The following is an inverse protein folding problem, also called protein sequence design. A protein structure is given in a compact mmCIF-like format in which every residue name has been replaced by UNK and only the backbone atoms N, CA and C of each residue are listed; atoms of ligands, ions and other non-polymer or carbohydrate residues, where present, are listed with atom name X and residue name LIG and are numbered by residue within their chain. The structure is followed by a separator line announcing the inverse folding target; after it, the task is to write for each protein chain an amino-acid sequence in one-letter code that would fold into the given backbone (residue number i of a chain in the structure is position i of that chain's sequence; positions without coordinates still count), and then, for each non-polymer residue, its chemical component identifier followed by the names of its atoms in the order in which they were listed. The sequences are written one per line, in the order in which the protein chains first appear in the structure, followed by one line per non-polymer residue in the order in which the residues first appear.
data_IF_926271108385
#
_entry.id   IF_926271108385
#
_cell.length_a   1.000
_cell.length_b   1.000
_cell.length_c   1.000
_cell.angle_alpha   90.00
_cell.angle_beta   90.00
_cell.angle_gamma   90.00
#
_symmetry.space_group_name_H-M   'P 1'
#
loop_
_entity.id
_entity.type
_entity.pdbx_description
1 polymer ?
#
# COMPACT_ATOMS: atom_id res chain seq x y z
N UNK A 1 -10.43 1.35 -5.41
CA UNK A 1 -9.32 0.74 -6.43
C UNK A 1 -8.72 -0.28 -5.76
N UNK A 2 -8.85 -1.67 -6.59
CA UNK A 2 -8.25 -2.75 -6.13
C UNK A 2 -6.70 -2.57 -6.19
N UNK A 3 -6.15 -3.61 -4.62
CA UNK A 3 -4.44 -3.49 -4.68
C UNK A 3 -4.07 -4.68 -4.16
N UNK A 4 -2.94 -5.18 -4.31
CA UNK A 4 -2.35 -5.89 -3.93
C UNK A 4 -1.60 -5.84 -2.51
N UNK A 5 -1.93 -4.96 -1.78
CA UNK A 5 -0.83 -4.27 -0.64
C UNK A 5 -1.39 -5.21 0.35
N UNK A 6 -2.15 -5.81 1.18
CA UNK A 6 -2.05 -7.05 1.70
C UNK A 6 -1.73 -8.39 1.78
N UNK A 7 -1.25 -8.52 0.35
CA UNK A 7 -0.63 -9.99 -0.23
C UNK A 7 0.74 -9.51 0.00
N UNK A 8 1.62 -8.32 -0.71
CA UNK A 8 2.95 -7.89 -0.40
C UNK A 8 2.90 -7.63 0.90
N UNK A 9 2.34 -7.25 1.69
CA UNK A 9 2.51 -6.67 2.99
C UNK A 9 2.87 -7.98 4.08
N UNK A 10 1.49 -9.19 3.78
CA UNK A 10 2.16 -10.23 4.17
C UNK A 10 2.80 -11.39 4.09
N UNK A 11 3.24 -11.38 2.34
CA UNK A 11 5.00 -12.22 2.13
C UNK A 11 5.94 -11.19 2.94
N UNK A 12 5.97 -10.41 3.50
CA UNK A 12 6.94 -9.72 4.01
C UNK A 12 7.31 -9.92 5.77
N UNK A 13 6.11 -10.27 5.96
CA UNK A 13 5.34 -10.26 7.22
C UNK A 13 5.02 -9.12 7.91
N UNK A 14 4.77 -8.09 7.31
CA UNK A 14 4.68 -6.97 8.04
C UNK A 14 2.95 -6.71 8.47
N UNK A 15 2.56 -6.57 9.65
CA UNK A 15 1.57 -5.58 10.33
C UNK A 15 1.09 -4.16 9.15
N UNK A 16 -0.02 -3.86 9.31
CA UNK A 16 -0.46 -3.06 8.70
C UNK A 16 0.16 -1.38 9.72
N UNK A 17 0.60 -1.48 11.12
CA UNK A 17 1.52 -0.51 11.30
C UNK A 17 2.81 -0.48 11.34
N UNK A 18 3.14 -1.76 10.59
CA UNK A 18 4.67 -1.54 10.29
C UNK A 18 4.69 -1.05 8.85
N UNK A 19 3.60 -1.26 7.83
CA UNK A 19 3.73 -0.85 6.69
C UNK A 19 3.50 1.27 6.81
N UNK A 20 2.73 1.53 7.78
CA UNK A 20 2.26 2.82 7.91
C UNK A 20 3.26 3.38 8.57
N UNK A 21 4.45 2.78 9.34
CA UNK A 21 5.77 3.20 10.12
C UNK A 21 6.75 3.70 8.74
N UNK A 22 6.57 2.74 7.48
CA UNK A 22 7.40 2.73 6.84
C UNK A 22 7.16 4.07 5.60
N UNK A 23 5.85 4.23 5.06
CA UNK A 23 5.49 5.11 4.50
C UNK A 23 5.13 6.35 5.10
N UNK A 24 5.06 6.67 6.46
CA UNK A 24 4.95 7.86 7.13
C UNK A 24 3.63 8.28 7.45
N UNK A 25 2.98 7.34 7.57
CA UNK A 25 1.14 7.59 7.26
C UNK A 25 0.56 7.10 8.29
N UNK A 26 -0.68 7.01 8.62
CA UNK A 26 -1.33 6.43 9.97
C UNK A 26 -1.91 4.57 9.38
N UNK A 27 -1.91 4.07 10.63
CA UNK A 27 -2.36 2.78 10.40
C UNK A 27 -4.11 2.37 9.57
N UNK A 28 -4.74 3.47 9.96
CA UNK A 28 -6.14 4.08 9.44
C UNK A 28 -5.65 4.15 8.09
N UNK A 29 -4.94 4.67 7.42
CA UNK A 29 -4.44 5.40 5.90
C UNK A 29 -4.07 4.00 5.08
N UNK A 30 -3.20 2.61 5.60
CA UNK A 30 -2.90 2.05 5.02
C UNK A 30 -4.62 0.61 5.04
N UNK A 31 -5.11 0.80 6.57
CA UNK A 31 -6.44 0.08 6.29
C UNK A 31 -7.15 0.72 4.72
N UNK A 32 -7.69 1.63 4.87
CA UNK A 32 -8.53 2.27 4.00
C UNK A 32 -7.74 2.10 2.53
N UNK A 33 -6.41 2.15 2.21
CA UNK A 33 -6.28 1.80 1.21
C UNK A 33 -6.36 0.06 0.46
N UNK A 34 -6.19 -0.67 1.43
CA UNK A 34 -6.19 -2.16 1.46
C UNK A 34 -7.56 -2.51 1.25
N UNK A 35 -8.27 -1.61 1.51
CA UNK A 35 -9.70 -2.33 1.49
C UNK A 35 -10.85 -1.61 0.70
N UNK A 36 -9.78 -0.68 -0.11
CA UNK A 36 -10.57 -0.25 -1.51
C UNK A 36 -11.05 1.41 -1.21
N UNK A 37 -11.33 1.89 0.01
CA UNK A 37 -11.87 2.74 0.69
C UNK A 37 -11.32 4.12 0.03
N UNK A 38 -10.35 3.99 -0.06
CA UNK A 38 -9.18 5.29 0.13
C UNK A 38 -8.29 5.05 -1.41
N UNK A 39 -8.23 5.94 -2.20
CA UNK A 39 -7.05 5.72 -3.37
C UNK A 39 -6.04 6.50 -2.67
N UNK A 40 -4.65 6.38 -2.75
CA UNK A 40 -3.53 6.79 -2.26
C UNK A 40 -3.29 8.05 -3.20
N UNK A 41 -2.88 9.50 -2.84
CA UNK A 41 -2.35 10.57 -3.67
C UNK A 41 -1.37 10.03 -4.47
N UNK A 42 -0.52 10.12 -5.36
CA UNK A 42 0.34 9.94 -6.65
C UNK A 42 1.62 9.90 -5.60
N UNK A 43 2.08 11.02 -4.82
CA UNK A 43 3.30 10.65 -4.26
C UNK A 43 3.29 9.46 -3.35
N UNK A 44 2.05 9.39 -2.62
CA UNK A 44 2.40 8.28 -1.48
C UNK A 44 2.20 7.03 -2.07
N UNK A 45 1.44 7.09 -3.55
CA UNK A 45 1.83 5.48 -4.35
C UNK A 45 2.97 5.33 -5.22
N UNK A 46 3.63 6.45 -5.26
CA UNK A 46 5.22 6.53 -5.49
C UNK A 46 5.85 5.59 -4.19
N UNK A 47 5.98 6.20 -3.82
CA UNK A 47 6.17 6.02 -2.15
C UNK A 47 6.01 4.33 -1.67
N UNK A 48 4.50 4.35 -2.18
CA UNK A 48 4.15 2.53 -1.80
C UNK A 48 5.31 1.51 -2.82
N UNK A 49 5.41 2.11 -3.75
CA UNK A 49 6.01 1.13 -5.02
C UNK A 49 7.80 1.15 -4.88
N UNK A 50 8.18 2.17 -3.99
CA UNK A 50 9.68 2.22 -3.72
C UNK A 50 9.49 1.40 -2.71
N UNK A 51 9.11 1.58 -1.26
CA UNK A 51 8.53 0.18 0.09
C UNK A 51 8.74 -1.09 -0.58
N UNK A 52 8.12 -1.20 -1.60
CA UNK A 52 7.81 -2.63 -2.13
C UNK A 52 8.69 -2.99 -3.47
N UNK A 53 9.45 -2.28 -3.60
CA UNK A 53 10.07 -2.16 -4.89
C UNK A 53 9.55 -2.62 -6.48
N UNK A 54 8.86 -1.97 -6.47
CA UNK A 54 7.61 -2.67 -7.73
C UNK A 54 6.69 -1.23 -8.42
N UNK A 55 6.51 -1.72 -9.38
CA UNK A 55 5.89 -0.76 -10.42
C UNK A 55 4.62 -0.54 -9.68
N UNK A 56 3.99 1.27 -9.54
CA UNK A 56 2.51 1.00 -9.28
C UNK A 56 1.87 -0.31 -9.70
N UNK A 57 1.99 -0.06 -11.42
CA UNK A 57 0.93 -1.20 -11.98
C UNK A 57 0.61 -2.87 -11.66
N UNK A 58 2.49 -3.07 -10.38
CA UNK A 58 2.12 -4.26 -10.10
C UNK A 58 1.42 -4.23 -8.73
N UNK A 59 1.00 -3.31 -7.94
CA UNK A 59 0.49 -2.73 -6.73
C UNK A 59 -0.83 -2.62 -7.07
N UNK A 60 -1.33 -1.67 -7.98
CA UNK A 60 -2.75 -1.66 -8.03
C UNK A 60 -3.22 -1.71 -8.90
N UNK A 61 -4.16 -2.55 -8.86
CA UNK A 61 -4.84 -2.84 -10.28
C UNK A 61 -5.98 -1.93 -10.78
N UNK A 62 -6.18 -1.82 -12.30
CA UNK A 62 -6.93 -1.30 -12.85
C UNK A 62 -8.02 -1.91 -13.57
N UNK A 63 -9.63 -1.52 -13.35
CA UNK A 63 -10.33 -2.21 -13.61
C UNK A 63 -10.69 -2.93 -14.72
#
# INVERSE_FOLDING_TARGET
MENRLKVLRAMRDWSQSDLADKLEVSRQSVNAIETGKYDPSLPLAFRIADVFGLAIEAIFLRD
#
